data_IF_079926206043
#
_entry.id   IF_079926206043
#
_cell.length_a   1.000
_cell.length_b   1.000
_cell.length_c   1.000
_cell.angle_alpha   90.00
_cell.angle_beta   90.00
_cell.angle_gamma   90.00
#
_symmetry.space_group_name_H-M   'P 1'
#
loop_
_entity.id
_entity.type
_entity.pdbx_description
1 polymer ?
#
# COMPACT_ATOMS: atom_id res chain seq x y z
N UNK A 1 14.57 -8.26 -17.78
CA UNK A 1 16.48 -7.64 -17.57
C UNK A 1 16.37 -6.87 -16.49
N UNK A 2 16.77 -7.54 -15.46
CA UNK A 2 17.02 -6.50 -14.52
C UNK A 2 18.16 -4.91 -14.57
N UNK A 3 17.69 -4.02 -14.34
CA UNK A 3 18.36 -3.09 -14.65
C UNK A 3 19.63 -3.72 -13.56
N UNK A 4 20.99 -3.39 -14.17
CA UNK A 4 22.15 -3.25 -13.51
C UNK A 4 21.90 -2.10 -12.27
N UNK A 5 21.80 -2.31 -11.31
CA UNK A 5 22.19 -1.74 -9.91
C UNK A 5 23.20 -1.26 -9.76
N UNK A 6 24.30 -0.30 -10.33
CA UNK A 6 25.10 0.41 -9.96
C UNK A 6 25.21 0.31 -8.00
N UNK A 7 26.71 -0.17 -7.63
CA UNK A 7 27.32 -0.26 -5.88
C UNK A 7 25.93 1.00 -5.65
N UNK A 8 25.18 0.39 -4.70
CA UNK A 8 24.09 0.75 -4.11
C UNK A 8 24.83 1.06 -2.58
N UNK A 9 25.08 2.01 -1.66
CA UNK A 9 25.58 1.99 -0.94
C UNK A 9 24.79 1.41 0.56
N UNK A 10 25.04 0.70 1.04
CA UNK A 10 24.16 -0.68 1.95
C UNK A 10 23.50 0.88 2.84
N UNK A 11 22.40 0.40 3.50
CA UNK A 11 21.57 1.27 4.51
C UNK A 11 22.44 1.21 6.21
N UNK A 12 22.73 2.40 6.59
CA UNK A 12 23.66 2.69 7.14
C UNK A 12 22.71 3.31 8.49
N UNK A 13 23.30 3.25 10.09
CA UNK A 13 23.30 3.57 10.86
C UNK A 13 23.46 4.83 11.29
N UNK A 14 24.48 5.95 10.58
CA UNK A 14 24.60 6.95 10.45
C UNK A 14 24.45 8.17 9.63
N UNK A 15 23.02 7.52 8.84
CA UNK A 15 22.63 8.29 7.78
C UNK A 15 20.76 8.68 8.40
N UNK A 16 20.58 9.65 8.21
CA UNK A 16 18.99 10.01 8.04
C UNK A 16 18.63 9.97 6.28
N UNK A 17 17.23 8.97 6.92
CA UNK A 17 16.24 8.47 5.54
C UNK A 17 15.29 9.18 5.66
N UNK A 18 14.62 9.30 4.60
CA UNK A 18 13.73 9.93 4.12
C UNK A 18 12.41 8.44 3.81
N UNK A 19 11.39 8.90 4.63
CA UNK A 19 10.70 7.58 4.42
C UNK A 19 8.83 8.29 3.86
N UNK A 20 8.46 7.81 2.42
CA UNK A 20 7.05 8.47 1.86
C UNK A 20 5.85 7.64 2.32
N UNK A 21 5.01 8.10 2.50
CA UNK A 21 3.68 6.98 2.71
C UNK A 21 2.56 7.52 1.90
N UNK A 22 2.15 7.35 0.64
CA UNK A 22 1.21 7.50 0.00
C UNK A 22 -0.17 6.39 -0.67
N UNK A 23 -1.45 6.37 -0.08
CA UNK A 23 -2.62 5.66 -0.35
C UNK A 23 -3.03 6.25 -1.91
N UNK A 24 -2.72 5.50 -3.21
CA UNK A 24 -3.07 6.31 -3.98
C UNK A 24 -3.69 6.29 -5.13
N UNK A 25 -5.32 5.45 -4.29
CA UNK A 25 -6.12 5.21 -4.80
C UNK A 25 -6.38 5.03 -6.17
N UNK A 26 -6.26 3.54 -6.54
CA UNK A 26 -6.00 3.30 -7.84
C UNK A 26 -6.26 4.67 -9.00
N UNK A 27 -5.43 5.39 -8.95
CA UNK A 27 -5.01 6.89 -10.16
C UNK A 27 -6.57 6.66 -9.85
N UNK A 28 -7.59 7.95 -9.04
CA UNK A 28 -9.06 8.08 -9.51
C UNK A 28 -9.45 9.20 -8.44
N UNK A 29 -8.67 9.52 -7.28
CA UNK A 29 -8.58 10.48 -6.17
C UNK A 29 -8.63 12.00 -6.87
N UNK A 30 -8.79 12.35 -7.97
CA UNK A 30 -9.19 14.03 -8.39
C UNK A 30 -9.83 14.56 -7.25
N UNK A 31 -9.54 16.14 -7.54
CA UNK A 31 -10.42 17.43 -6.51
C UNK A 31 -11.77 17.13 -6.44
N UNK A 32 -12.15 16.54 -7.45
CA UNK A 32 -13.94 16.40 -7.98
C UNK A 32 -14.23 15.00 -7.65
N UNK A 33 -13.44 14.12 -7.37
CA UNK A 33 -14.08 12.19 -7.55
C UNK A 33 -14.65 12.09 -5.58
N UNK A 34 -15.58 11.20 -5.38
CA UNK A 34 -15.78 10.94 -4.47
C UNK A 34 -16.51 9.64 -4.39
N UNK A 35 -15.63 8.47 -3.75
CA UNK A 35 -15.95 7.47 -4.27
C UNK A 35 -17.78 6.62 -3.53
N UNK A 36 -17.85 5.74 -4.18
CA UNK A 36 -19.46 5.41 -4.03
C UNK A 36 -19.31 4.60 -2.13
N UNK A 37 -18.66 3.90 -2.40
CA UNK A 37 -18.35 3.21 -0.93
C UNK A 37 -18.34 3.99 0.44
N UNK A 38 -17.60 5.22 0.33
CA UNK A 38 -17.63 5.81 1.34
C UNK A 38 -18.45 7.41 1.43
N UNK A 39 -19.59 6.69 0.61
CA UNK A 39 -21.03 7.64 0.21
C UNK A 39 -20.46 8.87 -0.86
N UNK A 40 -19.95 8.30 -1.77
CA UNK A 40 -19.87 9.20 -3.01
C UNK A 40 -20.40 8.79 -4.06
N UNK A 41 -20.17 9.17 -5.32
CA UNK A 41 -21.07 8.99 -6.11
C UNK A 41 -20.33 8.10 -7.42
N UNK A 42 -19.28 7.77 -7.48
CA UNK A 42 -18.12 7.17 -8.37
C UNK A 42 -17.71 5.66 -7.92
N UNK A 43 -17.80 4.72 -8.80
CA UNK A 43 -17.25 3.65 -8.35
C UNK A 43 -16.19 3.02 -9.19
N UNK A 44 -15.63 3.71 -10.40
CA UNK A 44 -14.98 3.86 -10.94
C UNK A 44 -13.73 4.81 -11.14
N UNK A 45 -12.47 5.35 -11.51
CA UNK A 45 -12.12 6.29 -12.24
C UNK A 45 -12.94 6.73 -13.13
N UNK A 46 -12.53 8.18 -13.82
CA UNK A 46 -12.91 8.53 -14.72
C UNK A 46 -13.25 8.17 -16.03
N UNK A 47 -11.48 7.52 -16.36
CA UNK A 47 -11.65 7.36 -17.46
C UNK A 47 -9.96 7.02 -17.77
N UNK A 48 -10.10 5.77 -18.33
CA UNK A 48 -8.27 4.89 -18.98
C UNK A 48 -7.36 6.47 -18.70
N UNK A 49 -7.54 7.31 -19.57
CA UNK A 49 -6.39 8.25 -19.22
C UNK A 49 -6.28 8.90 -18.37
N UNK A 50 -7.15 9.37 -17.39
CA UNK A 50 -7.09 9.97 -16.28
C UNK A 50 -6.26 8.80 -15.24
N UNK A 51 -6.48 8.04 -15.12
CA UNK A 51 -5.51 7.00 -14.65
C UNK A 51 -4.44 7.24 -14.66
N UNK A 52 -3.72 6.74 -15.98
CA UNK A 52 -2.44 7.05 -16.60
C UNK A 52 -1.50 8.48 -16.16
N UNK A 53 -2.72 9.43 -16.19
CA UNK A 53 -2.33 10.32 -16.08
C UNK A 53 -1.89 10.75 -14.61
N UNK A 54 -2.95 9.77 -13.52
CA UNK A 54 -2.68 10.64 -11.77
C UNK A 54 -1.48 9.40 -11.69
N UNK A 55 -1.23 8.23 -12.09
CA UNK A 55 -0.09 7.45 -11.70
C UNK A 55 1.19 8.38 -12.09
N UNK A 56 1.18 8.50 -13.32
CA UNK A 56 2.50 9.24 -14.02
C UNK A 56 2.92 10.43 -13.10
N UNK A 57 1.57 11.23 -12.37
CA UNK A 57 1.94 12.25 -11.48
C UNK A 57 2.34 11.86 -9.89
N UNK A 58 1.92 10.25 -9.76
CA UNK A 58 2.49 9.69 -8.63
C UNK A 58 4.00 9.29 -8.67
N UNK A 59 4.40 8.73 -10.05
CA UNK A 59 5.71 8.24 -10.53
C UNK A 59 6.65 9.79 -10.16
N UNK A 60 6.16 10.64 -10.38
CA UNK A 60 6.88 12.05 -10.34
C UNK A 60 7.04 12.93 -8.72
N UNK A 61 5.61 12.57 -8.44
CA UNK A 61 6.21 12.85 -6.66
C UNK A 61 7.18 12.19 -6.18
N UNK A 62 7.48 10.87 -6.32
CA UNK A 62 8.28 9.91 -5.70
C UNK A 62 9.60 10.30 -6.29
N UNK A 63 9.66 10.57 -7.47
CA UNK A 63 11.08 11.08 -8.11
C UNK A 63 11.18 12.10 -7.11
N UNK A 64 10.13 13.33 -7.53
CA UNK A 64 11.08 14.75 -6.83
C UNK A 64 11.44 14.42 -5.36
N UNK A 65 10.38 13.40 -4.66
CA UNK A 65 10.55 13.45 -2.58
C UNK A 65 12.04 13.11 -3.12
N UNK A 66 11.97 12.31 -3.58
CA UNK A 66 13.15 11.21 -3.72
C UNK A 66 13.73 10.06 -2.50
N UNK A 67 12.60 10.10 -2.22
CA UNK A 67 12.44 8.50 -0.91
C UNK A 67 13.60 8.31 -0.51
N UNK A 68 13.92 7.58 0.35
CA UNK A 68 14.58 6.44 0.67
C UNK A 68 13.42 5.01 0.25
N UNK A 69 12.69 5.37 1.17
CA UNK A 69 11.29 4.03 0.96
C UNK A 69 10.64 5.25 1.42
N UNK A 70 9.41 4.02 -0.11
CA UNK A 70 8.35 4.33 -0.17
C UNK A 70 6.88 3.21 -0.48
N UNK A 71 5.94 3.68 0.81
CA UNK A 71 4.90 2.89 1.03
C UNK A 71 3.65 3.55 0.04
N UNK A 72 3.32 2.45 -1.42
CA UNK A 72 2.20 2.85 -1.71
C UNK A 72 1.08 1.73 -1.16
N UNK A 73 -0.24 2.32 -1.11
CA UNK A 73 -1.48 1.84 -0.83
C UNK A 73 -2.91 1.83 -2.31
N UNK A 74 -3.31 1.16 -2.29
CA UNK A 74 -4.09 0.33 -3.24
C UNK A 74 -3.37 1.03 -4.88
N UNK A 75 -2.77 0.36 -5.05
CA UNK A 75 -2.26 0.10 -6.66
C UNK A 75 -2.58 -1.00 -7.42
N UNK A 76 -3.44 -0.64 -8.14
CA UNK A 76 -4.15 -2.10 -8.66
C UNK A 76 -3.28 -2.39 -9.31
N UNK A 77 -3.55 -3.85 -10.09
CA UNK A 77 -2.86 -4.68 -11.39
C UNK A 77 -3.50 -4.63 -12.05
N UNK A 78 -4.74 -5.33 -11.80
CA UNK A 78 -6.07 -5.27 -13.00
C UNK A 78 -7.11 -5.08 -12.01
N UNK A 79 -7.95 -4.02 -13.06
CA UNK A 79 -9.45 -3.55 -12.25
C UNK A 79 -10.51 -2.98 -13.03
N UNK A 80 -11.54 -3.51 -12.86
CA UNK A 80 -12.52 -2.95 -13.64
C UNK A 80 -12.70 -1.14 -13.34
N UNK A 81 -12.71 -0.92 -12.08
CA UNK A 81 -12.79 0.40 -11.85
C UNK A 81 -11.22 1.29 -12.06
N UNK A 82 -10.43 0.80 -12.50
CA UNK A 82 -9.34 1.49 -12.97
C UNK A 82 -8.52 1.33 -14.63
N UNK A 83 -9.75 0.88 -15.39
CA UNK A 83 -9.65 0.45 -16.60
C UNK A 83 -9.48 -0.41 -17.02
N UNK A 84 -8.25 -2.13 -16.05
CA UNK A 84 -7.68 -2.91 -16.28
C UNK A 84 -6.28 -1.96 -16.62
N UNK A 85 -5.80 -1.31 -16.25
CA UNK A 85 -4.31 -0.62 -16.02
C UNK A 85 -3.80 -0.92 -14.99
N UNK A 86 -2.32 -1.21 -15.22
CA UNK A 86 -1.73 -2.18 -14.71
C UNK A 86 -0.66 -1.07 -14.12
N UNK A 87 -1.35 -0.66 -12.59
CA UNK A 87 -0.33 0.59 -12.19
C UNK A 87 1.28 0.63 -11.30
N UNK A 88 0.87 -0.76 -10.93
CA UNK A 88 2.18 -1.36 -10.78
C UNK A 88 3.91 -0.93 -11.75
N UNK A 89 3.18 -1.27 -13.03
CA UNK A 89 4.10 -1.99 -14.17
C UNK A 89 4.04 -0.28 -14.72
N UNK A 90 3.49 0.42 -15.00
CA UNK A 90 3.39 1.87 -14.89
C UNK A 90 4.36 2.46 -14.31
N UNK A 91 3.88 2.14 -12.68
CA UNK A 91 4.90 2.62 -11.99
C UNK A 91 6.54 2.72 -11.85
N UNK A 92 6.74 1.35 -12.26
CA UNK A 92 7.79 0.39 -12.42
C UNK A 92 9.01 1.44 -14.10
N UNK A 93 8.28 1.86 -15.04
CA UNK A 93 8.43 2.86 -15.76
C UNK A 93 9.30 3.85 -16.24
N UNK A 94 8.58 5.09 -14.68
CA UNK A 94 8.51 5.88 -13.85
C UNK A 94 9.96 5.98 -13.18
N UNK A 95 9.29 5.12 -11.88
CA UNK A 95 10.11 5.13 -10.61
C UNK A 95 11.24 4.14 -10.80
N UNK A 96 12.60 4.90 -11.02
CA UNK A 96 14.20 4.35 -11.18
C UNK A 96 14.72 4.10 -10.03
N UNK A 97 15.48 3.23 -10.13
CA UNK A 97 16.67 3.16 -9.13
C UNK A 97 15.87 2.61 -7.39
N UNK A 98 15.09 1.63 -7.55
CA UNK A 98 14.41 1.34 -6.39
C UNK A 98 14.67 -0.54 -6.53
N UNK A 99 14.35 -1.19 -5.61
CA UNK A 99 14.18 -2.44 -4.94
C UNK A 99 12.36 -2.69 -4.62
N UNK A 100 11.92 -3.30 -5.37
CA UNK A 100 10.17 -3.07 -4.52
C UNK A 100 9.78 -4.53 -4.64
N UNK A 101 8.65 -4.62 -3.76
CA UNK A 101 8.05 -5.57 -2.89
C UNK A 101 6.74 -5.49 -3.66
N UNK A 102 5.80 -6.27 -4.08
CA UNK A 102 4.08 -6.00 -4.37
C UNK A 102 3.50 -7.40 -3.27
N UNK A 103 2.96 -6.55 -2.60
CA UNK A 103 1.50 -7.48 -2.04
C UNK A 103 0.62 -7.39 -1.94
N UNK A 104 -0.23 -8.45 -2.90
CA UNK A 104 -1.88 -8.30 -3.06
C UNK A 104 -2.65 -8.49 -1.56
N UNK A 105 -3.30 -7.17 -1.59
CA UNK A 105 -4.36 -6.97 -0.34
C UNK A 105 -5.35 -6.42 -0.62
N UNK A 106 -6.07 -7.14 -1.59
CA UNK A 106 -7.68 -6.68 -2.22
C UNK A 106 -7.44 -7.85 -3.60
N UNK A 107 -8.74 -8.93 -3.76
CA UNK A 107 -9.36 -9.82 -4.77
C UNK A 107 -10.63 -9.58 -4.97
N UNK A 108 -11.07 -9.03 -5.39
CA UNK A 108 -12.69 -9.17 -5.43
C UNK A 108 -13.56 -9.66 -6.72
N UNK A 109 -14.51 -10.51 -6.55
CA UNK A 109 -14.92 -10.95 -7.58
C UNK A 109 -15.79 -9.85 -8.29
N UNK A 110 -16.69 -10.11 -9.10
CA UNK A 110 -17.51 -9.16 -9.79
C UNK A 110 -18.18 -8.86 -8.80
N UNK A 111 -17.92 -7.22 -8.57
CA UNK A 111 -19.12 -6.27 -7.99
C UNK A 111 -19.79 -5.95 -8.96
N UNK A 112 -21.89 -6.19 -8.96
CA UNK A 112 -22.52 -5.71 -9.62
C UNK A 112 -23.06 -4.22 -9.02
N UNK A 113 -22.54 -3.63 -8.11
CA UNK A 113 -22.90 -1.83 -7.36
C UNK A 113 -22.08 -1.12 -7.47
N UNK A 114 -22.72 0.15 -7.51
CA UNK A 114 -23.82 0.06 -8.07
C UNK A 114 -24.44 -0.30 -9.51
N UNK A 115 -25.47 -0.37 -9.75
CA UNK A 115 -26.22 -1.28 -10.74
C UNK A 115 -26.05 -0.26 -12.68
N UNK A 116 -25.51 1.20 -11.78
CA UNK A 116 -25.44 1.95 -13.38
C UNK A 116 -24.13 2.04 -13.86
N UNK A 117 -23.11 1.57 -12.66
CA UNK A 117 -21.37 1.68 -12.98
C UNK A 117 -21.00 0.75 -12.45
N UNK A 118 -20.85 -0.80 -12.68
CA UNK A 118 -20.52 -1.80 -11.68
C UNK A 118 -18.99 -1.63 -11.38
N UNK A 119 -18.60 -1.78 -10.25
CA UNK A 119 -17.60 -1.32 -9.73
C UNK A 119 -16.09 -2.41 -10.31
N UNK A 120 -17.25 -4.04 -10.86
CA UNK A 120 -16.47 -4.84 -11.39
C UNK A 120 -15.63 -5.46 -10.03
N UNK A 121 -14.83 -6.25 -10.62
CA UNK A 121 -13.36 -7.30 -10.39
C UNK A 121 -12.43 -6.22 -10.47
N UNK A 122 -11.67 -6.67 -8.97
CA UNK A 122 -10.57 -5.48 -8.98
C UNK A 122 -9.13 -6.76 -8.09
N UNK A 123 -8.40 -5.87 -8.18
CA UNK A 123 -7.17 -6.38 -7.76
C UNK A 123 -6.08 -5.21 -7.43
N UNK A 124 -5.69 -5.66 -6.36
CA UNK A 124 -4.63 -4.21 -5.97
C UNK A 124 -4.01 -4.89 -4.77
N UNK A 125 -2.76 -4.05 -4.61
CA UNK A 125 -1.57 -4.46 -3.18
C UNK A 125 -1.63 -3.36 -3.22
N UNK A 126 -0.22 -3.33 -1.91
CA UNK A 126 0.93 -2.83 -1.46
C UNK A 126 1.89 -2.85 -2.02
N UNK A 127 2.76 -1.50 -2.36
CA UNK A 127 3.91 -1.49 -2.91
C UNK A 127 4.90 -0.94 -1.92
N UNK A 128 5.89 -1.66 -1.57
CA UNK A 128 7.14 -1.02 -0.92
C UNK A 128 8.40 -0.93 -1.24
N UNK A 129 8.50 0.42 -2.04
CA UNK A 129 9.99 0.65 -2.42
C UNK A 129 10.72 1.02 -1.38
N UNK A 130 12.22 0.75 -2.49
CA UNK A 130 13.49 0.72 -1.27
C UNK A 130 14.69 0.99 -1.91
N UNK A 131 15.81 2.43 -1.82
CA UNK A 131 16.69 2.67 -2.44
C UNK A 131 17.96 1.67 -2.14
N UNK A 132 17.58 0.76 -0.89
CA UNK A 132 18.40 -0.47 -0.48
C UNK A 132 18.14 -1.81 -0.70
N UNK A 133 19.00 -2.53 -0.89
CA UNK A 133 18.46 -3.89 -1.44
C UNK A 133 17.60 -5.21 -0.81
N UNK A 134 16.28 -5.09 -1.01
CA UNK A 134 15.58 -6.09 -0.34
C UNK A 134 15.71 -7.17 -0.48
N UNK A 135 16.18 -8.09 0.72
CA UNK A 135 16.92 -9.76 0.46
C UNK A 135 15.42 -10.51 0.91
N UNK A 136 14.80 -9.79 1.71
CA UNK A 136 13.76 -10.87 2.17
C UNK A 136 12.37 -10.28 2.06
N UNK A 137 11.06 -10.71 1.76
CA UNK A 137 9.89 -10.24 2.05
C UNK A 137 8.58 -11.25 2.72
N UNK A 138 7.90 -10.40 3.15
CA UNK A 138 6.89 -11.70 3.83
C UNK A 138 5.06 -10.76 3.50
N UNK A 139 4.14 -11.43 3.15
CA UNK A 139 2.68 -10.80 3.01
C UNK A 139 2.41 -11.81 4.49
N UNK A 140 1.87 -11.04 5.14
CA UNK A 140 1.22 -11.38 6.36
C UNK A 140 -0.45 -11.30 6.26
N UNK A 141 -1.13 -12.43 5.86
CA UNK A 141 -2.46 -12.25 5.74
C UNK A 141 -3.16 -11.69 7.45
N UNK A 142 -4.25 -10.62 7.68
CA UNK A 142 -4.65 -10.15 8.51
C UNK A 142 -6.84 -10.89 8.81
N UNK A 143 -7.04 -10.61 9.63
CA UNK A 143 -8.00 -11.39 10.00
C UNK A 143 -9.10 -10.31 9.26
N UNK A 144 -10.50 -10.94 8.90
CA UNK A 144 -10.91 -9.89 8.07
C UNK A 144 -12.63 -10.47 9.01
N UNK A 145 -13.58 -9.69 8.22
CA UNK A 145 -15.35 -10.03 9.12
C UNK A 145 -15.92 -11.01 8.04
N UNK A 146 -16.41 -11.81 9.03
CA UNK A 146 -17.32 -12.74 8.55
C UNK A 146 -18.87 -11.91 7.79
N UNK A 147 -18.52 -10.69 7.88
CA UNK A 147 -20.12 -10.05 7.69
C UNK A 147 -19.98 -9.93 6.28
N UNK A 148 -21.28 -9.29 5.60
CA UNK A 148 -21.50 -8.58 4.28
C UNK A 148 -19.72 -7.61 3.75
N UNK A 149 -19.43 -7.28 4.89
CA UNK A 149 -18.30 -5.94 4.76
C UNK A 149 -17.03 -7.17 4.32
N UNK A 150 -16.81 -8.30 3.89
CA UNK A 150 -16.57 -9.29 3.24
C UNK A 150 -16.03 -9.16 2.38
N UNK A 151 -16.99 -8.61 1.38
CA UNK A 151 -16.50 -8.17 -0.35
C UNK A 151 -15.77 -6.93 -0.37
N UNK A 152 -15.95 -5.97 0.41
CA UNK A 152 -14.77 -5.01 0.75
C UNK A 152 -13.23 -4.82 1.24
N UNK A 153 -13.33 -6.20 1.64
CA UNK A 153 -12.14 -6.35 2.79
C UNK A 153 -11.51 -7.02 2.48
N UNK A 154 -11.54 -8.26 1.35
CA UNK A 154 -10.91 -9.06 0.73
C UNK A 154 -9.40 -9.22 0.80
N UNK A 155 -8.65 -10.14 1.39
CA UNK A 155 -7.75 -10.33 1.60
C UNK A 155 -6.44 -9.37 2.07
N UNK A 156 -7.08 -8.43 3.11
CA UNK A 156 -6.05 -7.80 3.85
C UNK A 156 -4.90 -8.33 4.56
N UNK A 157 -4.08 -7.45 4.33
CA UNK A 157 -2.90 -7.93 4.38
C UNK A 157 -1.69 -6.70 4.93
N UNK A 158 -0.67 -6.93 5.76
CA UNK A 158 0.63 -5.72 5.60
C UNK A 158 1.85 -6.82 5.19
N UNK A 159 2.63 -6.27 4.14
CA UNK A 159 3.98 -6.20 3.76
C UNK A 159 5.02 -6.00 4.87
N UNK A 160 6.28 -7.01 4.83
CA UNK A 160 7.19 -6.65 5.26
C UNK A 160 8.04 -7.06 4.26
N UNK A 161 9.04 -5.69 4.18
CA UNK A 161 10.08 -6.00 3.59
C UNK A 161 11.56 -5.88 4.58
N UNK A 162 12.71 -6.59 4.05
CA UNK A 162 13.74 -6.43 5.12
C UNK A 162 14.91 -5.55 4.11
N UNK A 163 15.39 -5.30 4.75
CA UNK A 163 16.58 -4.34 3.78
C UNK A 163 18.08 -4.52 4.77
N UNK A 164 19.40 -4.98 4.64
CA UNK A 164 20.38 -5.24 5.36
C UNK A 164 20.99 -3.75 5.63
N UNK A 165 21.76 -4.24 7.08
CA UNK A 165 21.88 -2.84 7.92
C UNK A 165 23.44 -3.10 7.83
N UNK A 166 24.29 -1.61 7.61
CA UNK A 166 25.74 -2.19 7.65
C UNK A 166 26.20 -2.72 9.19
N UNK A 167 25.68 -2.56 10.13
CA UNK A 167 25.92 -2.80 11.19
C UNK A 167 25.48 -4.25 11.79
N UNK A 168 24.81 -5.17 10.37
CA UNK A 168 24.51 -6.72 10.76
C UNK A 168 23.13 -7.24 10.94
N UNK A 169 22.11 -5.73 11.32
CA UNK A 169 21.14 -6.16 11.89
C UNK A 169 20.06 -5.57 10.46
N UNK A 170 18.86 -5.89 10.31
CA UNK A 170 17.62 -5.76 9.35
C UNK A 170 17.11 -3.99 9.70
N UNK A 171 16.77 -3.70 8.44
CA UNK A 171 15.80 -2.41 8.63
C UNK A 171 14.07 -3.24 8.01
N UNK A 172 13.39 -3.77 9.38
CA UNK A 172 11.97 -4.34 8.84
C UNK A 172 11.00 -2.90 8.32
N UNK A 173 10.74 -2.89 7.09
CA UNK A 173 9.60 -2.31 6.65
C UNK A 173 8.52 -2.54 6.13
N UNK A 174 7.61 -2.30 7.28
CA UNK A 174 6.17 -2.45 7.45
C UNK A 174 5.46 -1.80 6.57
N UNK A 175 4.95 -1.74 5.13
CA UNK A 175 3.44 -1.46 4.79
C UNK A 175 2.40 -1.70 4.94
N UNK A 176 0.99 -1.11 5.58
CA UNK A 176 -0.07 -1.53 5.81
C UNK A 176 -1.36 -0.76 5.21
N UNK A 177 -2.21 -1.72 5.21
CA UNK A 177 -3.53 -1.02 4.66
C UNK A 177 -4.56 -2.16 5.60
N UNK A 178 -4.95 -1.69 6.72
CA UNK A 178 -5.91 -1.84 7.81
C UNK A 178 -7.20 -2.08 7.01
N UNK A 179 -8.23 -2.58 7.70
CA UNK A 179 -10.04 -2.56 6.84
C UNK A 179 -10.29 -1.24 7.44
N UNK A 180 -10.89 -0.57 6.51
CA UNK A 180 -11.49 0.23 7.33
C UNK A 180 -12.93 0.60 7.72
N UNK A 181 -13.95 1.62 7.77
CA UNK A 181 -14.80 2.00 8.48
C UNK A 181 -16.32 0.85 8.20
N UNK A 182 -16.81 0.45 9.03
CA UNK A 182 -17.73 -0.86 8.91
C UNK A 182 -17.39 -2.25 9.74
N UNK A 183 -15.60 -2.39 9.77
CA UNK A 183 -15.16 -3.44 10.43
C UNK A 183 -15.31 -3.75 11.84
N UNK A 184 -15.64 -4.68 12.43
CA UNK A 184 -15.64 -4.63 13.92
C UNK A 184 -14.77 -4.21 14.55
N UNK A 185 -15.16 -3.67 16.11
CA UNK A 185 -14.08 -2.86 16.75
C UNK A 185 -13.00 -4.65 16.89
N UNK A 186 -13.29 -5.88 17.62
CA UNK A 186 -12.74 -6.70 17.26
C UNK A 186 -11.58 -7.28 16.46
N UNK A 187 -12.49 -7.25 14.88
CA UNK A 187 -11.42 -7.20 13.83
C UNK A 187 -9.90 -6.17 13.93
N UNK A 188 -10.91 -4.93 13.49
CA UNK A 188 -9.51 -3.72 13.86
C UNK A 188 -8.36 -4.16 15.19
N UNK A 189 -8.60 -4.51 16.39
CA UNK A 189 -7.48 -4.75 17.42
C UNK A 189 -6.64 -5.64 17.14
N UNK A 190 -7.92 -7.02 16.76
CA UNK A 190 -7.30 -8.23 16.49
C UNK A 190 -6.07 -8.01 15.17
N UNK A 191 -6.38 -6.94 13.80
CA UNK A 191 -5.52 -6.49 12.92
C UNK A 191 -4.23 -5.47 13.78
N UNK A 192 -4.28 -4.77 14.32
CA UNK A 192 -3.51 -4.13 14.78
C UNK A 192 -2.46 -5.12 16.06
N UNK A 193 -2.86 -5.92 17.10
CA UNK A 193 -2.74 -6.63 18.08
C UNK A 193 -1.25 -7.18 17.11
N UNK A 194 -1.85 -7.91 15.48
CA UNK A 194 -1.06 -9.03 15.14
C UNK A 194 0.15 -8.35 14.29
N UNK A 195 -0.23 -6.86 13.87
CA UNK A 195 0.94 -6.49 13.60
C UNK A 195 1.76 -5.69 14.66
N UNK A 196 1.34 -5.47 15.44
CA UNK A 196 2.27 -4.89 16.62
C UNK A 196 3.22 -6.14 17.38
N UNK A 197 2.60 -7.27 17.04
CA UNK A 197 3.30 -8.20 17.49
C UNK A 197 4.40 -8.69 17.03
N UNK A 198 4.12 -8.67 15.44
CA UNK A 198 5.10 -8.86 14.42
C UNK A 198 6.51 -7.67 14.70
N UNK A 199 5.95 -6.45 14.57
CA UNK A 199 6.59 -5.22 15.02
C UNK A 199 7.68 -5.69 16.33
N UNK A 200 7.26 -5.87 16.94
CA UNK A 200 7.76 -6.10 18.05
C UNK A 200 8.78 -6.99 18.25
N UNK A 201 8.51 -8.35 17.87
CA UNK A 201 9.45 -9.74 17.46
C UNK A 201 10.29 -9.06 17.22
N UNK A 202 10.51 -8.51 15.77
CA UNK A 202 11.38 -8.15 15.12
C UNK A 202 12.31 -7.01 15.68
N UNK A 203 11.30 -6.09 16.57
CA UNK A 203 12.39 -5.36 17.65
C UNK A 203 13.29 -5.89 18.25
N UNK A 204 12.61 -6.85 18.76
CA UNK A 204 12.92 -7.71 19.85
C UNK A 204 14.44 -8.47 19.68
N UNK A 205 14.67 -9.11 18.66
CA UNK A 205 15.61 -9.53 17.79
C UNK A 205 16.98 -8.27 17.58
N UNK A 206 16.44 -7.20 17.78
CA UNK A 206 17.20 -5.99 17.57
C UNK A 206 17.52 -5.41 16.39
N UNK A 207 16.30 -5.63 15.61
CA UNK A 207 16.10 -4.90 14.20
C UNK A 207 15.78 -3.51 14.63
N UNK A 208 15.87 -2.65 13.43
CA UNK A 208 14.61 -1.78 12.98
C UNK A 208 13.65 -1.72 12.28
N UNK A 209 12.70 -1.08 13.30
CA UNK A 209 11.50 -1.21 12.55
C UNK A 209 10.55 0.06 11.71
N UNK A 210 10.46 -0.04 10.80
CA UNK A 210 9.71 1.13 10.17
C UNK A 210 7.78 0.58 9.86
N UNK A 211 6.96 1.61 10.27
CA UNK A 211 5.52 1.18 10.17
C UNK A 211 5.25 2.38 9.35
N UNK A 212 4.59 2.31 7.96
CA UNK A 212 3.87 3.36 7.29
C UNK A 212 2.51 2.75 6.62
N UNK A 213 1.67 3.53 6.12
CA UNK A 213 0.72 2.58 5.30
C UNK A 213 -0.77 3.67 5.69
N UNK A 214 -1.91 2.82 5.51
CA UNK A 214 -3.21 3.47 5.67
C UNK A 214 -3.57 2.71 6.75
N UNK A 215 -3.22 3.02 7.64
CA UNK A 215 -4.20 2.46 8.68
C UNK A 215 -6.03 2.62 9.35
N UNK A 216 -6.84 3.43 8.27
CA UNK A 216 -7.69 3.12 8.10
C UNK A 216 -8.27 3.74 9.41
N UNK A 217 -7.55 4.44 10.94
CA UNK A 217 -7.86 4.47 12.18
C UNK A 217 -7.57 6.25 12.13
N UNK A 218 -8.68 6.68 12.85
CA UNK A 218 -8.80 7.91 13.52
C UNK A 218 -7.80 8.05 14.85
N UNK A 219 -6.83 8.80 14.43
CA UNK A 219 -5.46 8.45 15.52
C UNK A 219 -6.00 10.14 16.82
N UNK A 220 -6.79 10.82 15.84
CA UNK A 220 -7.33 12.37 16.88
C UNK A 220 -8.44 11.62 18.28
N UNK A 221 -8.11 11.57 19.11
CA UNK A 221 -9.09 11.11 20.78
C UNK A 221 -10.23 12.41 20.06
N UNK A 222 -9.77 13.67 19.82
CA UNK A 222 -10.55 14.61 19.97
C UNK A 222 -11.75 14.76 18.82
N UNK A 223 -11.54 13.90 18.22
CA UNK A 223 -12.55 14.21 16.95
C UNK A 223 -13.97 13.89 17.43
N UNK A 224 -14.67 14.73 18.44
CA UNK A 224 -16.01 15.09 18.54
C UNK A 224 -16.98 14.79 17.39
N UNK A 225 -17.41 13.84 16.94
CA UNK A 225 -18.76 13.40 15.98
C UNK A 225 -18.86 14.56 14.64
#
# INVERSE_FOLDING_TARGET
EYAQFEDRAPVTTRKAYWVMTYNIGFGAYQRDYSFFMDGGKYSRARDEESVIADICGVGDVINNTAADFVFLQEVDIDGTRSYHVNELELLNEFVTGYYYTFAQNYDSPYLMVPPWEPHGANKAGLVTYSRGEITDALRRSLPISDSFSKFTDLDRCYSISRVPVDNGKMLCLYNVHLSAYGSSEEVRSGQLGMLFADMKADYDRGNYVICGGDFNHNLRTDASS
#
